data_IF_153165861784
#
_entry.id   IF_153165861784
#
_cell.length_a   1.000
_cell.length_b   1.000
_cell.length_c   1.000
_cell.angle_alpha   90.00
_cell.angle_beta   90.00
_cell.angle_gamma   90.00
#
_symmetry.space_group_name_H-M   'P 1'
#
loop_
_entity.id
_entity.type
_entity.pdbx_description
1 polymer ?
#
# COMPACT_ATOMS: atom_id res chain seq x y z
N UNK A 1 -24.63 -17.65 -3.23
CA UNK A 1 -25.11 -16.37 -4.19
C UNK A 1 -24.13 -15.10 -4.04
N UNK A 2 -23.16 -15.39 -4.50
CA UNK A 2 -21.96 -14.12 -3.67
C UNK A 2 -22.00 -13.50 -5.13
N UNK A 3 -23.12 -11.70 -5.46
CA UNK A 3 -23.03 -10.93 -6.09
C UNK A 3 -22.01 -10.06 -6.47
N UNK A 4 -21.52 -10.22 -7.95
CA UNK A 4 -20.16 -9.92 -8.16
C UNK A 4 -20.25 -8.09 -7.69
N UNK A 5 -19.24 -7.81 -7.05
CA UNK A 5 -19.81 -6.22 -6.82
C UNK A 5 -18.61 -5.99 -7.69
N UNK A 6 -18.62 -6.53 -9.13
CA UNK A 6 -17.85 -5.49 -9.87
C UNK A 6 -18.80 -4.65 -10.79
N UNK A 7 -19.74 -3.59 -10.12
CA UNK A 7 -20.62 -2.44 -10.94
C UNK A 7 -20.27 -1.34 -9.34
N UNK A 8 -18.77 -0.76 -9.50
CA UNK A 8 -18.95 1.22 -8.68
C UNK A 8 -18.16 1.73 -9.77
N UNK A 9 -19.38 2.03 -11.03
CA UNK A 9 -18.70 3.32 -11.54
C UNK A 9 -19.55 4.66 -10.52
N UNK A 10 -18.46 5.39 -10.06
CA UNK A 10 -18.91 6.65 -9.36
C UNK A 10 -17.58 6.74 -8.33
N UNK A 11 -17.07 7.50 -8.41
CA UNK A 11 -15.95 8.38 -7.55
C UNK A 11 -16.76 8.77 -6.08
N UNK A 12 -16.94 7.97 -5.62
CA UNK A 12 -18.04 8.35 -4.18
C UNK A 12 -18.62 7.61 -3.42
N UNK A 13 -17.22 6.67 -2.57
CA UNK A 13 -17.28 6.17 -1.14
C UNK A 13 -15.98 6.01 -0.79
N UNK A 14 -15.46 7.61 -0.59
CA UNK A 14 -14.40 7.62 0.81
C UNK A 14 -15.13 7.65 2.44
N UNK A 15 -14.66 6.31 2.78
CA UNK A 15 -15.46 5.42 4.02
C UNK A 15 -14.20 5.20 4.43
N UNK A 16 -13.51 5.80 5.84
CA UNK A 16 -12.81 4.49 6.47
C UNK A 16 -12.56 4.15 7.12
N UNK A 17 -11.77 2.76 6.98
CA UNK A 17 -10.90 2.05 7.51
C UNK A 17 -10.50 1.23 5.84
N UNK A 18 -9.17 1.77 5.55
CA UNK A 18 -8.02 0.77 4.52
C UNK A 18 -8.72 -0.10 4.34
N UNK A 19 -9.99 0.34 3.22
CA UNK A 19 -10.65 -0.62 2.24
C UNK A 19 -10.18 -1.51 1.06
N UNK A 20 -8.70 -1.14 0.63
CA UNK A 20 -7.85 -2.07 0.40
C UNK A 20 -7.82 -3.43 0.72
N UNK A 21 -7.03 -3.11 2.32
CA UNK A 21 -7.05 -4.58 3.42
C UNK A 21 -8.50 -5.32 3.62
N UNK A 22 -9.54 -4.27 3.90
CA UNK A 22 -10.60 -5.17 4.12
C UNK A 22 -11.07 -5.66 2.84
N UNK A 23 -10.93 -5.47 1.83
CA UNK A 23 -11.17 -6.07 0.18
C UNK A 23 -10.68 -7.09 0.55
N UNK A 24 -9.39 -7.18 0.61
CA UNK A 24 -8.22 -7.98 0.27
C UNK A 24 -8.87 -9.40 1.37
N UNK A 25 -9.33 -9.35 2.64
CA UNK A 25 -9.37 -9.79 3.57
C UNK A 25 -11.03 -10.80 3.18
N UNK A 26 -12.10 -10.12 3.02
CA UNK A 26 -12.85 -10.70 1.82
C UNK A 26 -12.69 -11.27 0.47
N UNK A 27 -11.75 -11.20 -0.12
CA UNK A 27 -11.62 -11.56 -1.16
C UNK A 27 -10.61 -12.75 -0.74
N UNK A 28 -9.73 -12.76 -0.03
CA UNK A 28 -9.44 -14.13 0.83
C UNK A 28 -10.02 -15.11 1.26
N UNK A 29 -10.99 -14.94 1.87
CA UNK A 29 -12.57 -15.62 2.16
C UNK A 29 -13.50 -16.14 0.82
N UNK A 30 -13.44 -15.20 0.18
CA UNK A 30 -14.11 -15.59 -1.17
C UNK A 30 -13.69 -16.93 -2.35
N UNK A 31 -12.05 -16.59 -2.04
CA UNK A 31 -11.05 -17.82 -2.47
C UNK A 31 -11.34 -18.85 -1.61
N UNK A 32 -11.44 -18.98 -0.76
CA UNK A 32 -11.67 -20.08 -0.48
C UNK A 32 -12.84 -21.07 0.08
N UNK A 33 -13.67 -20.42 -0.85
CA UNK A 33 -15.03 -20.97 -1.03
C UNK A 33 -15.00 -22.12 -2.25
N UNK A 34 -14.41 -20.86 -3.45
CA UNK A 34 -14.60 -21.96 -4.66
C UNK A 34 -13.61 -21.49 -5.39
N UNK A 35 -12.78 -22.25 -6.25
CA UNK A 35 -11.96 -22.19 -7.37
C UNK A 35 -10.34 -22.79 -6.73
N UNK A 36 -9.06 -22.73 -7.06
CA UNK A 36 -7.60 -22.97 -7.00
C UNK A 36 -7.71 -23.23 -5.52
N UNK A 37 -7.92 -22.49 -4.62
CA UNK A 37 -7.38 -22.20 -3.07
C UNK A 37 -8.13 -23.18 -2.27
N UNK A 38 -9.89 -22.72 -2.61
CA UNK A 38 -10.55 -24.36 -2.00
C UNK A 38 -9.87 -25.36 -2.49
N UNK A 39 -9.96 -26.11 -3.46
CA UNK A 39 -9.60 -27.21 -3.92
C UNK A 39 -8.38 -27.41 -3.20
N UNK A 40 -7.10 -26.62 -2.76
CA UNK A 40 -6.20 -27.25 -1.92
C UNK A 40 -6.39 -26.84 -0.65
N UNK A 41 -7.28 -26.18 -0.27
CA UNK A 41 -7.95 -26.33 1.17
C UNK A 41 -8.16 -27.42 1.42
N UNK A 42 -9.04 -28.17 0.75
CA UNK A 42 -9.92 -29.44 0.83
C UNK A 42 -9.09 -30.64 0.41
N UNK A 43 -8.13 -30.79 -0.10
CA UNK A 43 -7.27 -31.77 -0.68
C UNK A 43 -5.95 -31.75 0.82
N UNK A 44 -6.03 -30.79 1.42
CA UNK A 44 -5.04 -30.61 2.81
C UNK A 44 -3.45 -30.28 1.94
N UNK A 45 -3.47 -29.61 0.63
CA UNK A 45 -2.18 -29.60 0.45
C UNK A 45 -1.22 -28.63 0.93
N UNK A 46 -1.65 -27.82 1.78
CA UNK A 46 -1.12 -26.72 2.73
C UNK A 46 0.43 -27.65 3.66
N UNK A 47 -0.42 -28.60 4.27
CA UNK A 47 -0.31 -29.47 5.45
C UNK A 47 1.20 -30.25 5.27
N UNK A 48 2.27 -30.35 6.14
CA UNK A 48 3.47 -31.36 5.68
C UNK A 48 3.29 -32.49 6.27
N UNK A 49 2.83 -33.63 5.18
CA UNK A 49 3.37 -35.38 5.86
C UNK A 49 4.45 -35.15 6.01
N UNK A 50 5.22 -35.03 5.12
CA UNK A 50 6.76 -35.43 4.73
C UNK A 50 7.69 -34.15 4.87
N UNK A 51 7.75 -33.65 5.76
CA UNK A 51 8.87 -32.42 6.03
C UNK A 51 8.46 -30.76 5.02
N UNK A 52 8.33 -31.29 4.18
CA UNK A 52 7.51 -29.78 3.59
C UNK A 52 5.96 -30.18 2.86
N UNK A 53 4.98 -29.14 2.80
CA UNK A 53 3.77 -28.71 2.38
C UNK A 53 3.66 -28.69 0.50
N UNK A 54 3.49 -29.52 -0.25
CA UNK A 54 2.79 -29.96 -1.60
C UNK A 54 2.68 -28.20 -2.35
N UNK A 55 1.70 -27.37 -1.25
CA UNK A 55 1.52 -26.15 -1.75
C UNK A 55 1.51 -24.94 -0.88
N UNK A 56 2.20 -23.66 -1.28
CA UNK A 56 2.22 -22.46 -0.22
C UNK A 56 0.91 -21.27 -1.06
N UNK A 57 0.55 -20.58 0.24
CA UNK A 57 0.04 -19.12 -0.16
C UNK A 57 0.74 -18.18 -0.22
N UNK A 58 0.94 -17.41 -1.21
CA UNK A 58 1.77 -16.30 -1.66
C UNK A 58 0.74 -15.07 -1.27
N UNK A 59 0.67 -14.27 -0.46
CA UNK A 59 0.34 -12.72 -0.35
C UNK A 59 1.29 -11.73 -0.44
N UNK A 60 1.21 -11.53 -1.74
CA UNK A 60 2.36 -10.57 -1.67
C UNK A 60 2.10 -8.89 -2.17
N UNK A 61 2.72 -8.03 -1.64
CA UNK A 61 2.61 -6.46 -2.05
C UNK A 61 3.71 -5.77 -2.66
N UNK A 62 3.93 -5.75 -4.01
CA UNK A 62 5.11 -5.36 -5.00
C UNK A 62 5.31 -3.55 -4.79
N UNK A 63 6.00 -2.90 -4.17
CA UNK A 63 6.39 -1.69 -4.66
C UNK A 63 6.68 -1.59 -6.43
N UNK A 64 5.99 0.08 -6.80
CA UNK A 64 6.55 0.22 -8.34
C UNK A 64 5.71 1.09 -8.79
N UNK A 65 5.53 1.31 -10.23
CA UNK A 65 5.00 2.41 -10.98
C UNK A 65 3.81 1.70 -11.60
N UNK A 66 3.07 2.36 -12.10
CA UNK A 66 2.18 1.80 -12.87
C UNK A 66 1.64 2.69 -14.31
N UNK A 67 2.11 2.17 -15.21
CA UNK A 67 2.05 3.23 -16.63
C UNK A 67 0.92 2.80 -17.58
N UNK A 68 0.33 3.84 -18.22
CA UNK A 68 -0.49 3.59 -19.11
C UNK A 68 -0.28 2.76 -20.03
N UNK A 69 -0.86 1.55 -20.63
CA UNK A 69 -0.59 0.91 -22.22
C UNK A 69 -0.77 1.70 -23.15
N UNK A 70 -1.01 2.90 -23.19
CA UNK A 70 -1.15 3.25 -24.74
C UNK A 70 -0.21 3.95 -24.77
N UNK A 71 0.32 4.87 -24.26
CA UNK A 71 2.03 6.04 -23.83
C UNK A 71 2.79 5.44 -23.26
N UNK A 72 2.86 4.69 -22.68
CA UNK A 72 3.79 3.97 -21.81
C UNK A 72 4.03 5.00 -20.25
N UNK A 73 3.60 5.48 -20.43
CA UNK A 73 3.59 7.07 -19.82
C UNK A 73 3.36 6.49 -18.33
N UNK A 74 3.53 7.20 -17.16
CA UNK A 74 2.91 7.14 -16.36
C UNK A 74 1.51 7.42 -15.89
N UNK A 75 0.77 6.26 -15.29
CA UNK A 75 -0.82 6.42 -15.00
C UNK A 75 -0.47 7.47 -14.11
N UNK A 76 -1.73 8.09 -13.77
CA UNK A 76 -1.79 9.50 -13.10
C UNK A 76 -3.70 9.34 -13.12
N UNK A 77 -3.61 9.37 -11.39
CA UNK A 77 -5.40 10.18 -11.34
C UNK A 77 -5.53 11.08 -10.48
N UNK A 78 -6.84 11.58 -10.62
CA UNK A 78 -6.54 13.31 -10.18
C UNK A 78 -7.63 13.05 -8.60
N UNK A 79 -6.75 12.55 -8.08
CA UNK A 79 -6.33 12.40 -6.41
C UNK A 79 -5.65 11.98 -5.56
N UNK A 80 -6.11 12.44 -4.31
CA UNK A 80 -4.96 12.32 -3.42
C UNK A 80 -4.61 11.25 -2.65
N UNK A 81 -5.05 10.10 -3.07
CA UNK A 81 -5.21 8.71 -1.56
C UNK A 81 -5.28 7.55 -2.71
N UNK A 82 -5.12 6.32 -1.99
CA UNK A 82 -4.67 5.40 -2.81
C UNK A 82 -6.25 5.09 -3.20
N UNK A 83 -5.99 4.36 -4.66
CA UNK A 83 -7.25 3.91 -5.50
C UNK A 83 -6.82 2.36 -6.15
N UNK A 84 -7.58 1.58 -5.66
CA UNK A 84 -7.56 0.27 -6.29
C UNK A 84 -8.45 0.50 -7.98
N UNK A 85 -7.16 0.03 -8.94
CA UNK A 85 -7.84 0.46 -9.95
C UNK A 85 -8.48 -1.01 -10.40
N UNK A 86 -9.47 -0.57 -11.54
CA UNK A 86 -10.07 -2.08 -12.02
C UNK A 86 -9.40 -2.86 -12.87
N UNK A 87 -9.36 -3.96 -13.36
CA UNK A 87 -8.64 -4.93 -14.32
C UNK A 87 -8.53 -4.92 -15.49
N UNK A 88 -9.86 -3.67 -15.83
CA UNK A 88 -10.13 -3.29 -17.45
C UNK A 88 -9.37 -2.30 -17.33
N UNK A 89 -8.33 -1.87 -16.57
CA UNK A 89 -8.09 -0.32 -16.67
C UNK A 89 -6.34 -0.85 -17.51
N UNK A 90 -6.33 -0.02 -18.77
CA UNK A 90 -5.65 -0.32 -19.58
C UNK A 90 -3.98 0.49 -19.02
N UNK A 91 -3.43 -0.10 -18.11
CA UNK A 91 -2.48 -0.03 -17.38
C UNK A 91 -1.25 -1.21 -17.24
N UNK A 92 -0.32 -1.09 -16.92
CA UNK A 92 1.00 -2.29 -16.68
C UNK A 92 1.85 -1.81 -15.30
N UNK A 93 1.97 -2.90 -14.33
CA UNK A 93 2.95 -2.54 -13.12
C UNK A 93 3.99 -2.75 -13.44
N UNK A 94 5.26 -2.04 -13.23
CA UNK A 94 6.29 -2.55 -13.45
C UNK A 94 7.22 -2.61 -11.82
N UNK A 95 7.08 -3.84 -11.70
CA UNK A 95 7.85 -3.64 -10.18
C UNK A 95 9.77 -3.28 -10.28
N UNK A 96 9.55 -2.03 -9.96
CA UNK A 96 10.94 -1.73 -9.60
C UNK A 96 10.76 0.16 -9.42
N UNK A 97 11.66 0.12 -8.40
CA UNK A 97 12.48 1.40 -7.51
C UNK A 97 13.11 1.68 -8.34
N UNK A 98 13.86 3.12 -7.81
CA UNK A 98 15.12 3.97 -8.00
C UNK A 98 16.15 3.00 -6.99
N UNK A 99 17.18 2.92 -7.28
CA UNK A 99 18.57 2.28 -6.55
C UNK A 99 18.35 3.16 -5.48
N UNK A 100 18.18 4.50 -4.89
CA UNK A 100 18.36 5.51 -4.25
C UNK A 100 16.95 5.15 -3.18
N UNK A 101 15.87 4.92 -3.98
CA UNK A 101 14.39 4.07 -3.35
C UNK A 101 15.06 3.09 -2.81
N UNK A 102 15.28 1.93 -3.05
CA UNK A 102 15.56 1.05 -2.60
C UNK A 102 16.89 0.79 -1.68
N UNK A 103 17.78 1.80 -1.46
CA UNK A 103 18.68 2.24 -0.78
C UNK A 103 18.27 2.52 0.68
N UNK A 104 17.10 3.93 0.56
CA UNK A 104 16.35 4.37 1.75
C UNK A 104 15.41 2.83 2.10
N UNK A 105 14.65 1.91 1.54
CA UNK A 105 14.01 0.92 2.46
C UNK A 105 14.89 -0.19 2.53
N UNK A 106 15.98 0.08 2.62
CA UNK A 106 17.37 -1.09 2.96
C UNK A 106 17.84 -0.56 4.66
N UNK A 107 18.20 1.05 4.57
CA UNK A 107 18.51 1.56 5.50
C UNK A 107 17.34 1.53 6.47
N UNK A 108 15.99 1.79 6.09
CA UNK A 108 14.61 1.65 7.01
C UNK A 108 14.70 0.43 7.75
N UNK A 109 14.88 -1.18 6.62
CA UNK A 109 14.61 -2.10 7.64
C UNK A 109 15.56 -2.50 8.23
N UNK A 110 17.16 -2.03 8.00
CA UNK A 110 18.05 -2.48 8.60
C UNK A 110 17.99 -1.72 10.31
N UNK A 111 17.50 -0.56 10.05
CA UNK A 111 17.86 -0.05 11.02
C UNK A 111 16.24 -0.95 12.22
N UNK A 112 15.10 -0.89 11.80
CA UNK A 112 14.45 -1.38 12.33
C UNK A 112 14.71 -3.17 13.25
N UNK A 113 15.42 -4.02 11.99
CA UNK A 113 16.09 -4.94 12.63
C UNK A 113 17.10 -4.75 13.50
N UNK A 114 17.68 -3.99 13.43
CA UNK A 114 19.09 -3.99 14.56
C UNK A 114 18.93 -2.91 15.55
N UNK A 115 17.52 -2.07 15.83
CA UNK A 115 17.03 -1.99 17.19
C UNK A 115 17.19 -2.56 18.50
N UNK A 116 18.23 -2.36 19.46
CA UNK A 116 17.67 -2.94 20.27
C UNK A 116 16.17 -3.90 20.98
N UNK A 117 15.61 -2.89 21.06
CA UNK A 117 14.11 -3.07 21.82
C UNK A 117 13.36 -4.11 21.29
N UNK A 118 13.32 -3.92 19.64
CA UNK A 118 12.71 -5.06 18.95
C UNK A 118 13.94 -5.95 18.33
N UNK A 119 14.99 -6.03 18.56
CA UNK A 119 15.67 -6.85 17.39
C UNK A 119 15.81 -8.37 17.61
N UNK A 120 14.86 -8.83 18.88
CA UNK A 120 14.28 -10.04 18.82
C UNK A 120 13.16 -10.84 18.01
N UNK A 121 12.37 -9.69 17.81
CA UNK A 121 11.27 -9.86 16.81
C UNK A 121 11.63 -9.94 14.92
N UNK A 122 12.56 -9.94 14.88
CA UNK A 122 13.60 -9.61 14.04
C UNK A 122 14.40 -11.06 13.41
N UNK A 123 13.93 -11.31 12.25
CA UNK A 123 14.65 -12.60 11.25
C UNK A 123 15.33 -12.10 10.36
N UNK A 124 16.70 -11.85 10.05
CA UNK A 124 16.90 -11.71 8.78
C UNK A 124 18.13 -12.41 8.16
N UNK A 125 18.23 -12.90 7.08
CA UNK A 125 19.18 -13.26 5.62
C UNK A 125 19.32 -12.16 5.06
N UNK A 126 20.86 -12.08 4.73
CA UNK A 126 21.34 -11.17 3.96
C UNK A 126 22.42 -11.28 2.85
N UNK A 127 21.66 -10.99 1.92
CA UNK A 127 22.74 -11.03 0.49
C UNK A 127 22.30 -13.21 0.39
N UNK A 128 21.32 -13.27 0.06
CA UNK A 128 21.21 -14.26 -0.61
C UNK A 128 20.79 -14.60 -2.02
N UNK A 129 21.75 -15.85 -2.61
CA UNK A 129 22.01 -15.17 -4.12
C UNK A 129 21.63 -16.39 -4.99
N UNK A 130 20.73 -16.35 -5.73
CA UNK A 130 19.95 -17.30 -6.51
C UNK A 130 20.39 -16.98 -8.05
N UNK A 131 20.10 -18.34 -9.03
CA UNK A 131 19.78 -17.97 -10.02
C UNK A 131 18.04 -18.61 -10.15
N UNK A 132 17.57 -18.14 -10.40
CA UNK A 132 15.92 -18.27 -11.39
C UNK A 132 15.86 -18.56 -12.76
N UNK A 133 15.52 -20.01 -12.57
CA UNK A 133 16.00 -20.44 -14.42
C UNK A 133 14.18 -21.10 -14.66
N UNK A 134 13.55 -20.50 -15.86
CA UNK A 134 12.15 -20.75 -15.81
C UNK A 134 11.78 -21.38 -17.50
N UNK A 135 11.11 -22.30 -17.04
CA UNK A 135 10.41 -23.72 -17.77
C UNK A 135 9.43 -23.51 -18.45
N UNK A 136 8.87 -23.77 -20.02
CA UNK A 136 7.69 -24.09 -20.24
C UNK A 136 7.51 -25.43 -20.72
N UNK A 137 6.34 -26.06 -19.79
CA UNK A 137 6.55 -27.70 -19.89
C UNK A 137 4.80 -27.77 -20.32
N UNK A 138 5.19 -28.98 -20.60
CA UNK A 138 3.24 -29.15 -21.86
C UNK A 138 2.20 -29.64 -20.69
N UNK A 139 2.49 -29.68 -19.63
CA UNK A 139 1.96 -30.48 -18.37
C UNK A 139 1.26 -29.28 -17.46
N UNK A 140 1.88 -28.13 -17.92
CA UNK A 140 1.48 -26.44 -16.79
C UNK A 140 1.33 -25.79 -18.14
N UNK A 141 0.07 -25.05 -17.74
CA UNK A 141 0.11 -23.94 -18.58
C UNK A 141 0.89 -22.81 -18.31
N UNK A 142 1.27 -22.71 -16.50
CA UNK A 142 1.80 -21.87 -15.54
C UNK A 142 3.98 -22.16 -16.01
N UNK A 143 4.91 -21.34 -16.01
CA UNK A 143 6.12 -21.55 -16.34
C UNK A 143 6.10 -22.16 -14.80
N UNK A 144 7.53 -23.31 -14.89
CA UNK A 144 7.79 -23.70 -13.62
C UNK A 144 9.42 -22.90 -13.72
N UNK A 145 9.42 -22.07 -12.31
CA UNK A 145 10.69 -21.75 -11.94
C UNK A 145 11.30 -22.56 -11.39
N UNK A 146 12.75 -22.29 -11.42
CA UNK A 146 13.80 -23.30 -10.63
C UNK A 146 14.66 -22.72 -9.87
N UNK A 147 14.79 -22.49 -8.65
CA UNK A 147 15.60 -21.58 -7.92
C UNK A 147 16.93 -22.24 -7.41
N UNK A 148 17.85 -21.43 -7.91
CA UNK A 148 19.47 -22.35 -7.43
C UNK A 148 20.08 -21.31 -6.71
N UNK A 149 20.59 -21.76 -5.34
CA UNK A 149 21.17 -21.05 -4.50
C UNK A 149 22.61 -20.93 -4.69
N UNK A 150 23.72 -19.90 -4.76
CA UNK A 150 24.79 -19.89 -5.25
C UNK A 150 26.04 -19.79 -3.83
N UNK A 151 25.27 -19.26 -2.60
CA UNK A 151 26.88 -19.09 -1.84
C UNK A 151 26.26 -19.49 -0.67
N UNK A 152 24.87 -20.74 -0.79
CA UNK A 152 24.47 -21.92 0.63
C UNK A 152 26.07 -22.69 0.55
N UNK A 153 26.38 -23.15 1.47
CA UNK A 153 27.11 -24.51 2.14
C UNK A 153 26.72 -25.35 1.07
N UNK A 154 27.72 -26.03 0.71
CA UNK A 154 27.44 -27.46 0.06
C UNK A 154 26.20 -28.45 0.54
N UNK A 155 26.65 -28.26 1.86
CA UNK A 155 25.46 -29.28 2.67
C UNK A 155 24.25 -28.94 2.73
N UNK A 156 23.33 -27.47 2.77
CA UNK A 156 22.14 -27.07 2.72
C UNK A 156 21.48 -26.01 1.16
N UNK A 157 22.28 -27.56 0.24
CA UNK A 157 21.62 -27.01 -1.56
C UNK A 157 20.19 -27.44 -1.32
N UNK A 158 18.90 -26.97 -1.13
CA UNK A 158 17.95 -27.63 -1.24
C UNK A 158 17.26 -26.55 -2.44
N UNK A 159 17.64 -27.18 -4.04
CA UNK A 159 16.97 -26.77 -5.33
C UNK A 159 15.15 -26.44 -4.75
N UNK A 160 14.89 -25.83 -5.12
CA UNK A 160 13.13 -24.91 -5.24
C UNK A 160 12.73 -25.11 -6.74
N UNK A 161 12.17 -26.27 -6.60
CA UNK A 161 11.09 -26.01 -8.36
C UNK A 161 9.56 -25.92 -7.90
N UNK A 162 8.81 -24.78 -8.19
CA UNK A 162 7.63 -24.30 -8.25
C UNK A 162 7.01 -24.21 -9.04
N UNK A 163 5.16 -23.58 -9.50
CA UNK A 163 4.59 -23.52 -10.48
C UNK A 163 3.48 -22.84 -9.69
N UNK A 164 3.69 -21.62 -10.32
CA UNK A 164 3.06 -20.00 -9.46
C UNK A 164 1.80 -19.79 -10.41
N UNK A 165 0.59 -20.43 -9.43
CA UNK A 165 -0.69 -20.00 -10.09
C UNK A 165 -1.48 -18.68 -9.48
N UNK A 166 -1.93 -18.12 -10.36
CA UNK A 166 -2.61 -16.95 -10.28
C UNK A 166 -3.87 -16.54 -9.33
N UNK A 167 -4.42 -16.31 -8.41
CA UNK A 167 -5.64 -16.15 -7.79
C UNK A 167 -6.44 -14.67 -8.12
N UNK A 168 -5.18 -13.77 -7.74
CA UNK A 168 -5.45 -12.47 -7.79
C UNK A 168 -4.13 -11.35 -8.38
N UNK A 169 -4.83 -10.22 -8.76
CA UNK A 169 -3.83 -9.43 -8.94
C UNK A 169 -4.60 -8.06 -8.96
N UNK A 170 -4.20 -7.19 -7.73
CA UNK A 170 -5.14 -5.41 -7.88
C UNK A 170 -3.74 -4.41 -7.93
N UNK A 171 -4.23 -3.23 -8.64
CA UNK A 171 -3.16 -2.61 -8.83
C UNK A 171 -3.75 -1.66 -8.18
N UNK A 172 -3.02 -0.94 -7.17
CA UNK A 172 -3.04 0.55 -6.50
C UNK A 172 -2.16 1.57 -7.01
N UNK A 173 -2.82 2.93 -7.39
CA UNK A 173 -2.25 4.14 -7.71
C UNK A 173 -2.64 4.63 -6.53
N UNK A 174 -1.08 5.25 -5.84
CA UNK A 174 -1.11 6.27 -5.02
C UNK A 174 -1.40 7.75 -4.98
N UNK A 175 -2.12 8.02 -6.63
CA UNK A 175 -3.04 9.35 -6.43
C UNK A 175 -1.64 10.01 -6.19
N UNK A 176 -0.78 10.99 -7.39
CA UNK A 176 0.23 11.70 -7.48
C UNK A 176 -0.43 13.63 -8.12
N UNK A 177 -1.48 13.19 -8.92
CA UNK A 177 -0.98 14.65 -9.50
C UNK A 177 -1.68 16.18 -9.37
N UNK A 178 -1.73 15.66 -7.71
CA UNK A 178 -2.81 17.46 -7.18
C UNK A 178 -1.65 17.33 -5.87
N UNK A 179 -1.15 16.63 -5.30
CA UNK A 179 -0.76 16.80 -4.06
C UNK A 179 1.24 17.71 -4.46
N UNK A 180 1.39 17.28 -5.77
CA UNK A 180 3.07 17.92 -6.33
C UNK A 180 2.72 19.47 -6.76
N UNK A 181 1.47 19.65 -7.70
CA UNK A 181 0.95 20.57 -8.27
C UNK A 181 0.92 21.95 -7.12
N UNK A 182 0.46 21.91 -5.97
CA UNK A 182 0.13 22.66 -4.95
C UNK A 182 1.61 22.90 -4.10
N UNK A 183 2.51 22.40 -4.09
CA UNK A 183 3.88 22.23 -3.24
C UNK A 183 4.79 23.25 -4.34
N UNK A 184 4.56 22.94 -5.65
CA UNK A 184 5.74 23.64 -6.47
C UNK A 184 5.36 24.51 -6.88
N UNK A 185 5.67 26.32 -7.05
CA UNK A 185 5.50 27.01 -8.14
C UNK A 185 6.44 27.00 -9.04
N UNK A 186 7.83 26.27 -8.77
CA UNK A 186 8.77 25.86 -10.01
C UNK A 186 8.77 24.57 -10.12
N UNK A 187 8.03 23.98 -10.78
CA UNK A 187 7.65 22.98 -11.72
C UNK A 187 8.43 22.83 -13.00
N UNK A 188 10.04 22.71 -12.89
CA UNK A 188 11.19 22.31 -13.79
C UNK A 188 11.69 21.39 -12.90
N UNK A 189 11.65 20.29 -13.44
CA UNK A 189 12.46 19.09 -12.82
C UNK A 189 12.05 18.19 -11.26
N UNK A 190 10.70 18.10 -11.08
CA UNK A 190 10.13 16.61 -10.14
C UNK A 190 10.25 15.58 -11.02
N UNK A 191 11.48 14.36 -11.48
CA UNK A 191 11.58 13.94 -12.23
C UNK A 191 10.00 12.78 -12.27
N UNK A 192 9.39 11.97 -13.09
CA UNK A 192 8.25 11.13 -12.93
C UNK A 192 8.81 10.09 -12.14
N UNK A 193 10.37 9.70 -11.84
CA UNK A 193 10.40 8.45 -10.90
C UNK A 193 10.28 8.29 -9.82
N UNK A 194 9.76 9.74 -8.89
CA UNK A 194 10.25 10.08 -7.73
C UNK A 194 8.45 9.24 -7.15
N UNK A 195 7.04 8.89 -7.66
CA UNK A 195 5.97 8.44 -7.22
C UNK A 195 6.12 6.97 -7.08
N UNK A 196 5.79 6.13 -6.32
CA UNK A 196 5.76 4.60 -5.86
C UNK A 196 4.01 4.46 -5.83
N UNK A 197 3.92 3.49 -6.82
CA UNK A 197 1.88 2.91 -6.54
C UNK A 197 2.64 1.27 -5.90
N UNK A 198 1.71 0.28 -5.79
CA UNK A 198 1.96 -0.51 -5.73
C UNK A 198 0.85 -2.09 -5.72
N UNK A 199 1.22 -3.13 -6.19
CA UNK A 199 0.49 -3.95 -6.66
C UNK A 199 0.57 -5.21 -5.62
N UNK A 200 -1.00 -5.69 -5.22
CA UNK A 200 -1.15 -6.77 -4.49
C UNK A 200 -1.22 -7.67 -5.66
N UNK A 201 -0.64 -9.30 -4.89
CA UNK A 201 -1.26 -10.23 -5.73
C UNK A 201 -1.01 -11.58 -4.95
N UNK A 202 -1.58 -12.52 -5.18
CA UNK A 202 -2.49 -13.29 -4.54
C UNK A 202 -2.05 -14.83 -5.08
N UNK A 203 -1.14 -15.71 -4.95
CA UNK A 203 -0.68 -16.96 -5.96
C UNK A 203 -0.73 -18.14 -4.55
N UNK A 204 -0.63 -19.16 -5.69
CA UNK A 204 -0.22 -20.48 -5.00
C UNK A 204 0.80 -20.94 -5.76
N UNK A 205 1.74 -21.46 -5.01
CA UNK A 205 2.84 -21.67 -5.28
C UNK A 205 3.22 -23.15 -4.72
N UNK A 206 3.04 -24.18 -5.87
CA UNK A 206 3.22 -25.27 -5.78
C UNK A 206 4.03 -25.94 -6.27
N UNK A 207 4.66 -26.91 -5.25
CA UNK A 207 6.10 -27.54 -5.78
C UNK A 207 6.01 -28.20 -6.80
N UNK A 208 6.89 -28.17 -7.30
CA UNK A 208 6.76 -29.42 -8.74
C UNK A 208 8.75 -30.47 -8.50
N UNK A 209 8.51 -31.21 -8.24
CA UNK A 209 9.40 -32.42 -8.23
C UNK A 209 10.78 -32.36 -9.24
N UNK A 210 11.88 -32.04 -8.95
CA UNK A 210 12.91 -31.89 -9.70
C UNK A 210 13.18 -33.06 -10.39
N UNK A 211 13.19 -34.18 -10.78
CA UNK A 211 12.85 -35.11 -11.64
C UNK A 211 11.95 -34.89 -12.53
N UNK A 212 10.84 -34.33 -12.49
CA UNK A 212 10.31 -34.00 -13.59
C UNK A 212 10.62 -32.92 -14.60
N UNK A 213 11.48 -32.14 -14.18
CA UNK A 213 12.45 -31.10 -14.82
C UNK A 213 12.91 -31.15 -15.96
N UNK A 214 13.26 -30.61 -16.98
CA UNK A 214 14.66 -30.80 -18.20
C UNK A 214 15.73 -30.16 -17.66
N UNK A 215 16.77 -30.32 -18.80
CA UNK A 215 17.87 -30.11 -18.63
C UNK A 215 17.47 -28.52 -18.08
N UNK A 216 18.48 -27.97 -17.70
CA UNK A 216 18.73 -26.54 -17.17
C UNK A 216 18.90 -25.92 -18.98
N UNK A 217 19.29 -26.30 -19.41
CA UNK A 217 20.21 -25.34 -20.85
C UNK A 217 18.87 -25.40 -21.95
N UNK A 218 17.47 -26.00 -21.85
CA UNK A 218 16.36 -25.63 -21.98
C UNK A 218 15.88 -24.28 -21.52
N UNK A 219 15.91 -23.81 -20.34
CA UNK A 219 15.31 -22.53 -20.07
C UNK A 219 15.31 -21.30 -20.79
N UNK A 220 13.96 -20.36 -20.64
CA UNK A 220 13.36 -19.81 -21.67
C UNK A 220 14.11 -18.52 -20.90
N UNK A 221 14.16 -18.76 -19.81
CA UNK A 221 14.46 -17.38 -19.12
C UNK A 221 15.27 -17.33 -17.66
N UNK A 222 16.36 -16.73 -17.87
CA UNK A 222 17.57 -16.93 -16.73
C UNK A 222 17.59 -15.40 -15.88
N UNK A 223 17.61 -15.82 -14.53
CA UNK A 223 17.67 -14.30 -13.36
C UNK A 223 18.76 -14.55 -12.14
N UNK A 224 19.48 -13.86 -12.16
CA UNK A 224 20.52 -13.94 -11.52
C UNK A 224 19.38 -12.89 -10.31
N UNK A 225 18.98 -13.01 -9.16
CA UNK A 225 18.84 -12.59 -7.65
C UNK A 225 19.56 -12.65 -6.47
N UNK A 226 19.81 -11.01 -5.89
CA UNK A 226 20.40 -11.18 -4.65
C UNK A 226 19.61 -10.52 -3.62
N UNK A 227 19.16 -10.85 -2.69
CA UNK A 227 18.22 -10.64 -1.72
C UNK A 227 18.66 -10.55 -0.46
N UNK A 228 17.88 -9.40 0.20
CA UNK A 228 18.14 -9.43 1.77
C UNK A 228 16.49 -9.40 2.18
N UNK A 229 16.45 -10.58 3.06
CA UNK A 229 15.03 -10.60 3.53
C UNK A 229 15.41 -10.70 4.60
N UNK A 230 13.79 -9.41 5.58
CA UNK A 230 13.70 -9.21 6.97
C UNK A 230 12.26 -9.75 7.01
N UNK A 231 12.28 -11.07 7.99
CA UNK A 231 11.14 -11.34 8.85
C UNK A 231 10.42 -10.61 10.36
N UNK A 232 9.41 -9.45 10.15
CA UNK A 232 9.03 -9.73 11.42
C UNK A 232 7.54 -10.54 11.65
N UNK A 233 8.72 -11.55 13.21
CA UNK A 233 7.49 -12.75 13.67
C UNK A 233 6.32 -12.59 14.35
N UNK A 234 5.98 -11.43 14.96
CA UNK A 234 5.32 -10.83 15.47
C UNK A 234 3.83 -10.42 14.36
N UNK A 235 4.15 -9.36 13.55
CA UNK A 235 3.73 -8.76 12.92
C UNK A 235 2.92 -9.79 11.42
N UNK A 236 3.90 -11.22 11.49
CA UNK A 236 3.45 -12.07 10.44
C UNK A 236 4.46 -11.73 8.64
N UNK A 237 5.05 -10.54 8.84
CA UNK A 237 5.14 -9.93 7.58
C UNK A 237 6.66 -10.62 7.14
N UNK A 238 6.81 -10.57 5.98
CA UNK A 238 8.34 -10.92 5.22
C UNK A 238 8.68 -9.68 4.16
N UNK A 239 9.92 -8.89 4.87
CA UNK A 239 10.33 -7.73 3.47
C UNK A 239 11.45 -8.45 2.75
N UNK A 240 11.40 -8.25 1.25
CA UNK A 240 12.31 -8.77 0.65
C UNK A 240 13.07 -7.68 -0.12
N UNK A 241 13.59 -7.19 0.06
CA UNK A 241 14.32 -6.72 -1.22
C UNK A 241 15.75 -6.93 -2.06
N UNK A 242 14.83 -7.10 -3.35
CA UNK A 242 15.62 -7.85 -4.46
C UNK A 242 16.79 -6.89 -5.43
N UNK A 243 17.30 -7.56 -5.53
CA UNK A 243 18.12 -6.71 -6.83
C UNK A 243 18.14 -7.90 -7.67
N UNK A 244 17.68 -7.84 -8.75
CA UNK A 244 17.40 -8.54 -9.82
C UNK A 244 18.43 -8.38 -11.23
N UNK A 245 19.22 -9.39 -12.43
CA UNK A 245 19.58 -9.06 -13.37
C UNK A 245 19.35 -10.06 -14.11
N UNK A 246 18.68 -9.49 -15.03
CA UNK A 246 17.92 -10.66 -16.36
C UNK A 246 19.42 -11.12 -17.37
N UNK A 247 20.28 -12.37 -16.88
CA UNK A 247 20.82 -12.96 -17.97
C UNK A 247 21.06 -13.98 -18.89
N UNK A 248 21.29 -13.96 -20.04
CA UNK A 248 21.69 -15.06 -20.75
C UNK A 248 21.84 -16.30 -21.03
N UNK A 249 22.96 -16.40 -19.94
CA UNK A 249 24.37 -17.24 -19.61
C UNK A 249 24.55 -17.30 -18.45
N UNK A 250 24.68 -17.95 -17.71
CA UNK A 250 24.93 -18.17 -16.19
C UNK A 250 26.12 -18.19 -15.71
N UNK A 251 27.17 -18.19 -17.53
CA UNK A 251 28.70 -17.54 -17.45
C UNK A 251 29.03 -16.29 -17.52
N UNK A 252 28.46 -15.80 -17.97
CA UNK A 252 28.69 -14.10 -18.82
C UNK A 252 28.15 -13.22 -17.88
N UNK A 253 28.50 -12.96 -16.72
CA UNK A 253 28.31 -11.71 -15.50
C UNK A 253 29.44 -10.92 -16.47
N UNK A 254 28.50 -9.78 -16.69
CA UNK A 254 28.73 -8.37 -17.35
C UNK A 254 28.81 -7.37 -16.41
N UNK A 255 29.31 -6.93 -15.84
CA UNK A 255 29.42 -6.18 -14.58
C UNK A 255 28.37 -4.54 -14.87
N UNK A 256 28.53 -4.94 -16.15
CA UNK A 256 27.45 -3.88 -16.64
C UNK A 256 26.47 -3.59 -17.30
N UNK A 257 25.46 -4.73 -16.91
CA UNK A 257 24.32 -4.67 -17.30
C UNK A 257 23.55 -4.11 -16.15
N UNK A 258 22.42 -3.43 -16.25
CA UNK A 258 20.94 -3.05 -15.60
C UNK A 258 20.24 -3.57 -14.56
N UNK A 259 20.78 -3.28 -13.08
CA UNK A 259 20.15 -3.96 -12.30
C UNK A 259 18.38 -3.18 -12.15
N UNK A 260 17.37 -4.07 -11.82
CA UNK A 260 16.12 -3.81 -11.85
C UNK A 260 16.07 -4.40 -10.03
N UNK A 261 15.61 -2.90 -9.09
CA UNK A 261 15.46 -3.04 -7.77
C UNK A 261 13.84 -3.07 -7.33
N UNK A 262 13.99 -4.27 -6.58
CA UNK A 262 12.32 -5.19 -6.23
C UNK A 262 12.34 -4.88 -4.55
N UNK A 263 11.29 -4.03 -4.48
CA UNK A 263 10.66 -4.05 -2.92
C UNK A 263 9.65 -4.53 -2.40
N UNK A 264 9.25 -5.77 -1.74
CA UNK A 264 8.29 -6.70 -1.78
C UNK A 264 8.15 -6.73 -0.30
N UNK A 265 6.47 -7.12 0.38
CA UNK A 265 6.02 -7.27 1.34
C UNK A 265 5.33 -8.70 1.40
N UNK A 266 5.42 -9.30 1.98
CA UNK A 266 4.63 -11.02 2.18
C UNK A 266 3.67 -11.21 3.50
N UNK A 267 3.03 -11.08 3.44
CA UNK A 267 1.97 -11.72 4.81
C UNK A 267 2.26 -13.71 4.98
N UNK A 268 2.56 -14.06 5.58
CA UNK A 268 2.55 -15.46 6.08
C UNK A 268 1.81 -15.72 5.66
N UNK A 269 1.56 -16.66 4.87
CA UNK A 269 0.49 -17.60 3.86
C UNK A 269 0.10 -18.39 5.13
N UNK A 270 0.96 -19.47 6.07
CA UNK A 270 0.44 -20.52 6.68
C UNK A 270 -0.27 -19.94 7.70
N UNK A 271 -0.43 -18.40 8.45
CA UNK A 271 -1.44 -17.63 9.18
C UNK A 271 -2.83 -17.87 8.74
N UNK A 272 -2.77 -16.97 7.10
CA UNK A 272 -4.14 -17.28 6.52
C UNK A 272 -4.44 -18.43 6.41
N UNK A 273 -4.01 -19.19 5.95
CA UNK A 273 -4.31 -20.99 6.13
C UNK A 273 -4.99 -21.15 6.84
N UNK A 274 -4.56 -21.52 8.40
CA UNK A 274 -4.61 -21.66 9.47
C UNK A 274 -6.18 -21.20 10.26
N UNK A 275 -6.42 -19.39 9.62
CA UNK A 275 -7.31 -18.78 9.80
C UNK A 275 -8.37 -19.41 8.65
N UNK A 276 -8.26 -19.54 7.93
CA UNK A 276 -9.31 -20.31 7.00
C UNK A 276 -9.53 -21.72 7.00
N UNK A 277 -8.44 -22.47 7.41
CA UNK A 277 -9.02 -23.46 7.88
C UNK A 277 -9.71 -24.22 9.27
N UNK A 278 -9.69 -23.30 10.26
CA UNK A 278 -10.07 -23.40 11.59
C UNK A 278 -11.41 -23.38 11.79
N UNK A 279 -11.96 -24.41 12.31
CA UNK A 279 -13.60 -24.89 12.55
C UNK A 279 -14.12 -24.86 13.43
N UNK A 280 -12.63 -23.60 14.35
CA UNK A 280 -13.75 -23.41 15.66
C UNK A 280 -14.03 -21.95 15.96
N UNK A 281 -13.68 -21.09 14.54
CA UNK A 281 -13.83 -19.69 14.34
C UNK A 281 -15.42 -20.10 13.72
N UNK A 282 -16.05 -18.87 14.64
CA UNK A 282 -17.50 -18.16 13.70
C UNK A 282 -16.98 -17.25 12.13
N UNK A 283 -17.51 -17.21 10.92
CA UNK A 283 -17.67 -16.83 10.43
C UNK A 283 -16.62 -15.34 10.26
N UNK A 284 -17.69 -14.95 11.47
CA UNK A 284 -17.32 -13.16 11.85
C UNK A 284 -15.92 -13.23 12.21
N UNK A 285 -15.17 -14.30 13.06
CA UNK A 285 -13.78 -13.98 13.87
C UNK A 285 -12.96 -13.85 12.65
N UNK A 286 -13.40 -14.99 11.68
CA UNK A 286 -12.42 -15.88 10.44
C UNK A 286 -12.11 -14.06 10.10
N UNK A 287 -13.74 -12.85 9.29
CA UNK A 287 -13.00 -12.23 8.75
C UNK A 287 -12.42 -11.18 9.63
N UNK A 288 -12.35 -11.18 11.06
CA UNK A 288 -12.01 -10.31 11.85
C UNK A 288 -10.32 -10.32 12.14
N UNK A 289 -10.01 -11.78 11.76
CA UNK A 289 -8.24 -11.87 11.78
C UNK A 289 -7.77 -11.80 10.90
N UNK A 290 -8.34 -11.96 9.58
CA UNK A 290 -8.35 -12.05 8.17
C UNK A 290 -7.60 -10.44 8.03
N UNK A 291 -8.58 -9.60 8.82
CA UNK A 291 -8.89 -7.94 8.29
C UNK A 291 -7.78 -7.74 9.06
N UNK A 292 -7.57 -8.04 10.17
CA UNK A 292 -6.39 -7.49 11.11
C UNK A 292 -4.71 -8.08 10.05
N UNK A 293 -4.93 -9.16 9.96
CA UNK A 293 -3.73 -9.32 9.14
C UNK A 293 -3.09 -8.88 7.79
N UNK A 294 -4.25 -8.38 6.54
CA UNK A 294 -4.57 -7.70 5.64
C UNK A 294 -4.15 -5.90 6.44
N UNK A 295 -4.22 -5.45 7.11
CA UNK A 295 -4.65 -4.23 7.76
C UNK A 295 -2.67 -3.98 7.64
N UNK A 296 -2.31 -4.72 8.90
CA UNK A 296 -0.48 -5.35 8.76
C UNK A 296 -0.08 -4.80 7.86
N UNK A 297 -0.46 -5.90 6.73
CA UNK A 297 0.53 -5.60 5.29
C UNK A 297 0.46 -4.78 4.45
N UNK A 298 -1.02 -4.16 4.28
CA UNK A 298 -1.45 -2.57 3.89
C UNK A 298 -0.46 -1.73 4.60
N UNK A 299 -0.44 -1.62 5.79
CA UNK A 299 0.15 -0.29 6.80
C UNK A 299 1.06 -0.58 6.60
N UNK A 300 1.67 -1.54 6.51
CA UNK A 300 3.30 -1.54 6.47
C UNK A 300 3.73 -1.45 5.75
N UNK A 301 3.38 -1.75 4.28
CA UNK A 301 3.41 -1.45 2.80
C UNK A 301 3.51 0.21 2.31
N UNK A 302 2.34 0.80 3.24
CA UNK A 302 2.10 2.27 3.19
C UNK A 302 3.37 3.20 3.84
N UNK A 303 3.76 2.70 4.83
CA UNK A 303 4.43 3.20 5.54
C UNK A 303 5.85 3.07 5.10
N UNK A 304 6.60 2.05 4.29
CA UNK A 304 7.36 1.80 3.91
C UNK A 304 7.94 2.95 2.30
N UNK A 305 6.67 2.43 1.84
CA UNK A 305 6.20 3.63 0.86
C UNK A 305 6.61 4.70 1.25
N UNK A 306 5.74 5.39 1.58
CA UNK A 306 5.99 7.05 2.45
C UNK A 306 7.04 6.96 3.00
N UNK A 307 8.04 6.61 3.71
CA UNK A 307 9.66 6.77 3.98
C UNK A 307 10.54 6.93 2.36
N UNK A 308 10.26 5.73 1.88
CA UNK A 308 10.84 5.75 0.63
C UNK A 308 10.57 7.41 -0.37
N UNK A 309 9.22 7.30 -0.08
CA UNK A 309 9.16 8.92 -1.24
C UNK A 309 9.64 10.23 -0.62
N UNK A 310 9.82 9.92 0.74
CA UNK A 310 9.98 11.21 1.34
C UNK A 310 12.03 11.39 1.68
N UNK A 311 12.27 10.43 1.10
CA UNK A 311 14.00 10.36 1.19
C UNK A 311 14.81 10.75 2.88
N UNK A 312 16.36 10.83 2.63
CA UNK A 312 16.65 11.49 3.80
C UNK A 312 16.24 12.67 4.34
N UNK A 313 15.44 13.30 3.87
CA UNK A 313 15.14 14.27 4.74
C UNK A 313 14.53 14.75 6.15
N UNK A 314 14.63 13.03 6.48
CA UNK A 314 13.91 12.98 8.14
C UNK A 314 15.37 12.65 9.07
N UNK A 315 16.31 11.65 8.26
CA UNK A 315 17.17 11.01 8.94
C UNK A 315 18.01 12.24 10.02
N UNK A 316 17.95 13.20 9.59
CA UNK A 316 19.04 14.32 10.38
C UNK A 316 18.46 14.87 11.62
N UNK A 317 17.31 14.81 11.97
CA UNK A 317 16.58 15.94 13.06
C UNK A 317 16.31 14.95 14.03
N UNK A 318 17.66 14.92 15.35
CA UNK A 318 17.24 14.53 16.58
C UNK A 318 16.84 15.60 17.35
N UNK A 319 15.47 15.32 17.74
CA UNK A 319 14.71 16.27 18.23
C UNK A 319 14.18 16.80 17.35
N UNK A 320 13.29 16.54 16.14
CA UNK A 320 11.75 16.42 15.89
C UNK A 320 10.86 15.23 16.02
N UNK A 321 9.97 16.20 17.38
CA UNK A 321 9.27 15.61 17.99
C UNK A 321 8.42 15.07 17.07
N UNK A 322 7.71 13.66 18.04
CA UNK A 322 6.49 12.71 17.17
C UNK A 322 5.22 13.63 16.94
N UNK A 323 5.28 14.84 16.97
CA UNK A 323 4.20 15.76 17.01
C UNK A 323 3.82 16.51 15.39
N UNK A 324 4.29 16.51 14.65
CA UNK A 324 4.58 17.24 12.99
C UNK A 324 4.26 16.26 12.32
N UNK A 325 2.78 16.42 12.14
CA UNK A 325 1.98 16.02 10.61
C UNK A 325 2.29 14.63 10.40
N UNK A 326 1.69 13.63 11.14
CA UNK A 326 1.14 12.28 10.87
C UNK A 326 0.33 11.51 11.65
N UNK A 327 -1.11 12.05 11.47
CA UNK A 327 -2.25 11.20 12.21
C UNK A 327 -2.28 10.24 11.27
N UNK A 328 -1.66 9.03 11.43
CA UNK A 328 -2.01 7.65 11.48
C UNK A 328 -3.21 7.13 12.18
N UNK A 329 -3.87 8.08 12.61
CA UNK A 329 -5.23 7.64 13.30
C UNK A 329 -6.11 9.05 13.12
N UNK A 330 -7.49 8.39 11.94
CA UNK A 330 -8.61 9.70 11.86
C UNK A 330 -7.66 10.41 10.70
N UNK A 331 -8.34 10.35 9.08
CA UNK A 331 -7.98 11.10 8.12
C UNK A 331 -9.06 12.86 8.24
N UNK A 332 -8.28 13.21 9.47
CA UNK A 332 -8.99 14.74 9.85
C UNK A 332 -7.31 15.23 8.48
N UNK A 333 -7.84 15.81 7.68
CA UNK A 333 -7.28 16.48 7.04
C UNK A 333 -7.12 18.00 8.04
N UNK A 334 -5.92 18.39 8.52
CA UNK A 334 -6.08 19.88 8.43
C UNK A 334 -6.55 20.84 6.99
N UNK A 335 -7.63 21.05 7.35
CA UNK A 335 -8.10 22.42 6.00
C UNK A 335 -7.79 23.48 6.71
N UNK A 336 -6.81 23.99 7.42
CA UNK A 336 -6.48 25.41 7.77
C UNK A 336 -5.25 25.03 7.08
N UNK A 337 -4.96 23.96 6.40
CA UNK A 337 -3.72 24.77 5.44
C UNK A 337 -3.73 24.68 4.07
N UNK A 338 -5.22 24.68 3.66
CA UNK A 338 -5.55 24.73 2.26
C UNK A 338 -5.44 26.58 2.13
N UNK A 339 -4.78 26.95 1.32
CA UNK A 339 -4.77 28.22 1.02
C UNK A 339 -5.66 28.64 -0.26
N UNK A 340 -6.76 29.32 0.06
CA UNK A 340 -7.61 30.29 -0.87
C UNK A 340 -7.09 31.20 -1.40
N UNK A 341 -7.28 31.76 -2.79
CA UNK A 341 -6.72 32.87 -3.09
C UNK A 341 -7.34 34.16 -2.46
N UNK A 342 -6.49 35.25 -2.28
CA UNK A 342 -7.02 36.49 -1.65
C UNK A 342 -8.57 37.03 -1.61
N UNK A 343 -8.75 37.22 -3.23
CA UNK A 343 -10.21 37.52 -3.69
C UNK A 343 -11.30 36.28 -3.36
N UNK A 344 -10.77 35.21 -3.19
CA UNK A 344 -11.97 33.94 -2.78
C UNK A 344 -12.17 34.36 -1.32
N UNK A 345 -11.20 34.57 -0.58
CA UNK A 345 -11.23 34.74 0.70
C UNK A 345 -11.75 36.04 1.38
N UNK A 346 -11.62 37.13 0.57
CA UNK A 346 -12.21 38.22 0.77
C UNK A 346 -13.69 38.00 0.10
N UNK A 347 -14.16 37.58 -0.79
CA UNK A 347 -15.33 37.46 -1.46
C UNK A 347 -16.28 36.93 -0.24
N UNK A 348 -15.89 35.45 0.43
CA UNK A 348 -16.42 34.70 1.27
C UNK A 348 -16.67 35.64 2.94
N UNK A 349 -14.91 36.38 3.21
CA UNK A 349 -15.65 37.03 4.59
C UNK A 349 -16.27 37.82 4.44
N UNK A 350 -16.75 38.65 3.10
CA UNK A 350 -18.05 39.84 3.23
C UNK A 350 -19.15 39.26 3.24
N UNK A 351 -19.24 37.80 2.40
CA UNK A 351 -20.76 37.50 2.21
C UNK A 351 -21.31 36.30 3.08
N UNK A 352 -20.54 35.65 3.43
CA UNK A 352 -21.08 34.04 4.61
C UNK A 352 -20.80 34.09 5.87
N UNK A 353 -19.36 34.16 5.95
CA UNK A 353 -18.74 34.44 7.36
C UNK A 353 -17.34 34.78 7.58
N UNK A 354 -16.70 35.42 8.74
CA UNK A 354 -15.62 35.82 8.73
C UNK A 354 -14.89 35.05 8.75
N UNK A 355 -14.99 33.90 9.02
CA UNK A 355 -13.47 32.47 9.36
C UNK A 355 -13.48 32.63 7.93
N UNK A 356 -12.28 31.71 7.26
CA UNK A 356 -11.75 31.08 6.29
C UNK A 356 -12.73 30.28 5.56
N UNK A 357 -12.99 30.15 4.50
CA UNK A 357 -13.86 28.93 3.53
C UNK A 357 -12.93 27.56 4.01
N UNK A 358 -13.64 26.55 4.64
CA UNK A 358 -12.82 25.39 3.65
C UNK A 358 -13.27 25.03 2.07
N UNK A 359 -12.05 24.30 2.32
CA UNK A 359 -12.34 23.62 1.04
C UNK A 359 -13.55 22.69 0.81
N UNK A 360 -14.53 23.40 -0.32
CA UNK A 360 -15.50 22.70 -1.02
C UNK A 360 -16.82 23.04 0.36
N UNK A 361 -16.76 24.46 0.79
CA UNK A 361 -17.96 24.81 1.33
C UNK A 361 -19.24 24.86 0.31
N UNK A 362 -20.14 23.90 0.51
CA UNK A 362 -20.88 24.08 -0.57
C UNK A 362 -22.36 25.14 -0.52
N UNK A 363 -22.28 25.99 1.05
CA UNK A 363 -22.84 27.17 0.36
C UNK A 363 -22.36 28.34 -0.27
N UNK A 364 -20.82 28.59 -0.13
CA UNK A 364 -20.39 29.82 -1.05
C UNK A 364 -20.68 29.37 -2.40
N UNK A 365 -20.19 27.85 -2.34
CA UNK A 365 -20.35 27.53 -4.08
C UNK A 365 -22.05 27.38 -4.68
N UNK A 366 -22.94 27.48 -3.71
CA UNK A 366 -24.38 27.28 -4.03
C UNK A 366 -24.69 29.06 -4.83
N UNK A 367 -24.25 30.07 -3.39
CA UNK A 367 -24.63 31.02 -3.71
C UNK A 367 -24.27 31.74 -4.57
N UNK A 368 -22.83 31.69 -5.00
CA UNK A 368 -22.02 32.60 -6.27
C UNK A 368 -22.12 32.94 -7.37
N UNK A 369 -22.84 31.91 -7.96
CA UNK A 369 -23.25 31.72 -9.04
C UNK A 369 -24.54 32.96 -9.72
N UNK A 370 -25.60 32.98 -8.23
CA UNK A 370 -26.72 33.58 -8.12
C UNK A 370 -26.44 35.01 -7.73
N UNK A 371 -25.37 35.28 -6.66
CA UNK A 371 -24.53 36.49 -6.42
C UNK A 371 -24.12 37.44 -7.72
N UNK A 372 -23.20 36.66 -8.57
CA UNK A 372 -22.75 37.20 -9.84
C UNK A 372 -23.95 37.52 -10.68
N UNK A 373 -25.08 37.09 -10.68
CA UNK A 373 -26.18 37.57 -11.45
C UNK A 373 -27.19 38.57 -10.84
N UNK A 374 -26.52 39.03 -9.68
CA UNK A 374 -27.69 40.00 -8.92
C UNK A 374 -28.58 39.55 -8.44
N UNK A 375 -29.27 37.91 -9.02
CA UNK A 375 -29.86 37.29 -7.90
C UNK A 375 -31.00 37.78 -6.78
N UNK A 376 -29.46 37.53 -6.08
CA UNK A 376 -29.52 37.58 -4.41
C UNK A 376 -29.28 38.99 -4.19
N UNK A 377 -29.87 39.98 -3.29
CA UNK A 377 -29.58 40.91 -2.59
C UNK A 377 -29.34 40.91 -0.94
N UNK A 378 -28.42 41.56 -0.97
CA UNK A 378 -26.88 41.41 0.41
C UNK A 378 -28.21 41.15 1.45
N UNK A 379 -27.72 39.80 1.96
CA UNK A 379 -28.92 40.04 3.57
C UNK A 379 -27.42 40.60 4.57
N UNK A 380 -28.07 41.96 4.91
CA UNK A 380 -27.47 42.65 5.59
C UNK A 380 -26.84 42.08 7.23
N UNK A 381 -27.45 40.85 7.69
CA UNK A 381 -27.27 40.60 8.90
C UNK A 381 -27.41 38.98 8.69
N UNK A 382 -26.92 38.17 9.68
CA UNK A 382 -26.36 37.04 10.23
C UNK A 382 -27.70 36.26 10.36
N UNK A 383 -28.34 35.52 9.47
CA UNK A 383 -29.14 34.58 9.82
C UNK A 383 -29.48 34.17 12.10
N UNK A 384 -28.37 33.78 12.23
CA UNK A 384 -28.58 33.29 13.57
C UNK A 384 -28.69 34.42 14.53
N UNK A 385 -28.96 35.68 14.66
CA UNK A 385 -29.11 36.94 15.12
C UNK A 385 -30.34 36.94 16.28
N UNK A 386 -31.21 36.60 15.36
CA UNK A 386 -33.05 36.30 15.90
C UNK A 386 -32.72 35.26 16.74
N UNK A 387 -31.71 34.32 17.07
CA UNK A 387 -31.90 32.94 18.21
C UNK A 387 -30.64 32.84 19.20
N UNK A 388 -29.96 34.35 19.21
CA UNK A 388 -28.83 34.50 19.88
C UNK A 388 -29.57 34.40 21.19
N UNK A 389 -30.62 35.10 21.86
CA UNK A 389 -31.49 34.82 23.10
C UNK A 389 -31.54 33.38 23.03
N UNK A 390 -31.57 32.74 22.62
CA UNK A 390 -32.55 31.45 23.04
C UNK A 390 -31.08 30.27 22.93
N UNK A 391 -30.25 30.69 22.71
CA UNK A 391 -28.93 29.77 22.59
C UNK A 391 -28.49 30.19 24.02
N UNK A 392 -28.69 29.34 24.89
CA UNK A 392 -27.87 28.93 26.61
C UNK A 392 -26.52 28.90 26.21
N UNK A 393 -26.10 29.67 27.49
CA UNK A 393 -24.54 30.01 28.10
C UNK A 393 -24.37 30.54 29.23
N UNK A 394 -23.32 30.25 29.98
CA UNK A 394 -21.85 30.03 29.05
C UNK A 394 -22.10 28.51 28.68
N UNK A 395 -21.10 28.82 27.86
CA UNK A 395 -20.02 27.14 27.20
C UNK A 395 -19.21 27.25 28.17
N UNK A 396 -18.98 26.44 28.83
CA UNK A 396 -17.36 25.95 29.58
C UNK A 396 -16.73 24.75 28.38
N UNK A 397 -14.85 25.16 28.00
CA UNK A 397 -14.58 24.56 27.23
C UNK A 397 -13.45 24.19 27.72
N UNK A 398 -13.11 22.70 28.23
CA UNK A 398 -11.50 23.01 28.70
C UNK A 398 -10.27 22.87 27.71
N UNK A 399 -9.82 23.95 28.07
CA UNK A 399 -8.43 24.59 26.94
C UNK A 399 -7.39 23.72 27.26
N UNK A 400 -7.37 22.72 25.83
CA UNK A 400 -6.79 21.04 25.46
C UNK A 400 -4.99 21.92 25.35
N UNK A 401 -5.03 22.86 26.64
CA UNK A 401 -3.78 23.25 26.13
C UNK A 401 -2.08 22.50 27.38
N UNK A 402 -1.32 22.65 27.09
CA UNK A 402 -0.44 21.80 28.11
C UNK A 402 -0.72 21.85 29.90
N UNK A 403 -1.01 22.52 29.97
CA UNK A 403 -1.85 22.50 31.55
C UNK A 403 -3.25 22.28 31.41
N UNK A 404 -3.18 21.52 32.11
CA UNK A 404 -4.90 19.79 32.50
C UNK A 404 -5.51 21.08 33.53
N UNK A 405 -6.84 21.90 33.07
CA UNK A 405 -8.02 21.68 34.12
C UNK A 405 -7.87 23.41 33.93
N UNK A 406 -7.48 23.58 32.85
CA UNK A 406 -7.91 25.32 32.75
C UNK A 406 -9.36 25.23 31.74
N UNK A 407 -10.43 26.04 32.08
CA UNK A 407 -11.66 25.81 31.46
C UNK A 407 -11.63 27.37 31.31
N UNK A 408 -11.90 27.79 29.50
CA UNK A 408 -12.61 28.93 29.07
C UNK A 408 -13.77 28.82 29.24
N UNK A 409 -14.55 29.87 29.77
CA UNK A 409 -15.79 30.38 29.82
C UNK A 409 -16.07 31.12 28.35
N UNK A 410 -16.68 30.38 27.02
CA UNK A 410 -17.11 31.47 26.74
C UNK A 410 -18.52 32.39 26.43
N UNK A 411 -18.41 33.31 27.13
CA UNK A 411 -19.50 34.46 27.35
C UNK A 411 -19.78 34.64 25.86
N UNK A 412 -21.38 35.08 26.15
CA UNK A 412 -22.13 35.15 24.92
C UNK A 412 -22.02 36.62 24.39
N UNK A 413 -21.45 37.18 23.42
CA UNK A 413 -20.64 38.42 22.94
C UNK A 413 -21.94 39.21 22.94
N UNK A 414 -22.80 40.06 23.51
CA UNK A 414 -23.67 41.09 22.88
C UNK A 414 -23.70 41.56 21.82
#
# INVERSE_FOLDING_TARGET
>A
MVLESTKTIAGSCAIDCDVVASRLAERLESLALDGPLADALQKDEFTSNSGVAPCELEIEVRLGSIKNTRDGQRFSLPIATDALLSDRAPIRFQPCVSNAQFQTAYGLLKQAAEESDTKSRWQTQLGVLTYDRFFKLPEYEESVRISVPQNQTTRTKSFEAIRKVKLLTWNVSTGSAMREAQMNDEADDVGEQDQIDYRIAVNLEYRVPMRDLPNTSAASMRRKKNRNTYIHREGNIRFDLTQVQTVESDSNISDNSNYQYEVEAELMGNVVVDVLKSQNLSHIKKLQMLKYHCTTLIGAVQHMRDVIMRGESYANTPGALHNAMMTTKLGLCDLRMVQHTEDVVAKYRKVVCPQLPLVGDYLFRAITPALERGAIKKQKVSPYREHIENIEGPFVVEDGGAERGKYVVLSKRT
#
